data_IF_756444758615
#
_entry.id   IF_756444758615
#
_cell.length_a   1.000
_cell.length_b   1.000
_cell.length_c   1.000
_cell.angle_alpha   90.00
_cell.angle_beta   90.00
_cell.angle_gamma   90.00
#
_symmetry.space_group_name_H-M   'P 1'
#
loop_
_entity.id
_entity.type
_entity.pdbx_description
1 polymer ?
#
# COMPACT_ATOMS: atom_id res chain seq x y z
N UNK A 1 41.00 30.38 21.21
CA UNK A 1 40.30 30.53 20.05
C UNK A 1 39.36 29.61 19.21
N UNK A 2 39.13 28.24 19.96
CA UNK A 2 39.10 27.37 18.79
C UNK A 2 37.70 26.52 18.97
N UNK A 3 36.98 26.60 20.43
CA UNK A 3 35.74 25.92 20.50
C UNK A 3 34.81 26.74 19.50
N UNK A 4 34.45 27.79 19.45
CA UNK A 4 33.41 28.06 18.83
C UNK A 4 33.50 27.59 17.18
N UNK A 5 34.72 27.54 16.03
CA UNK A 5 34.57 27.44 15.34
C UNK A 5 34.07 25.82 15.13
N UNK A 6 34.26 25.34 15.97
CA UNK A 6 33.98 23.55 16.03
C UNK A 6 32.47 23.63 15.77
N UNK A 7 32.27 24.44 16.93
CA UNK A 7 31.05 24.46 17.49
C UNK A 7 29.81 25.12 16.15
N UNK A 8 30.35 26.04 15.27
CA UNK A 8 29.88 26.17 14.29
C UNK A 8 29.66 24.87 13.26
N UNK A 9 30.91 24.77 12.72
CA UNK A 9 31.27 23.73 11.95
C UNK A 9 30.10 22.40 12.10
N UNK A 10 30.00 22.47 13.83
CA UNK A 10 29.15 21.37 13.48
C UNK A 10 27.75 21.71 13.85
N UNK A 11 27.03 22.76 14.38
CA UNK A 11 25.87 22.77 13.19
C UNK A 11 25.61 23.18 12.31
N UNK A 12 26.48 23.76 11.33
CA UNK A 12 26.18 23.66 10.04
C UNK A 12 26.30 22.44 9.45
N UNK A 13 27.10 21.44 9.76
CA UNK A 13 26.86 19.81 9.18
C UNK A 13 26.05 19.20 9.76
N UNK A 14 25.01 19.26 11.01
CA UNK A 14 24.04 18.80 11.52
C UNK A 14 22.89 19.48 10.67
N UNK A 15 22.94 20.65 10.47
CA UNK A 15 22.28 21.58 9.64
C UNK A 15 22.06 20.77 8.40
N UNK A 16 23.35 20.75 7.44
CA UNK A 16 23.21 20.04 5.86
C UNK A 16 22.69 18.52 5.99
N UNK A 17 23.06 17.79 7.15
CA UNK A 17 22.68 16.44 7.33
C UNK A 17 21.06 16.28 7.28
N UNK A 18 20.61 17.18 8.40
CA UNK A 18 19.26 17.39 7.75
C UNK A 18 18.17 17.75 7.06
N UNK A 19 19.16 18.39 6.35
CA UNK A 19 18.84 19.40 4.98
C UNK A 19 18.61 18.21 3.69
N UNK A 20 19.64 17.00 3.72
CA UNK A 20 19.44 15.88 2.66
C UNK A 20 18.47 14.54 3.05
N UNK A 21 18.40 14.90 4.66
CA UNK A 21 17.81 13.93 5.23
C UNK A 21 16.44 14.27 4.64
N UNK A 22 15.82 15.65 4.76
CA UNK A 22 14.30 15.65 4.78
C UNK A 22 14.03 16.23 3.12
N UNK A 23 15.17 15.90 2.15
CA UNK A 23 14.95 16.12 0.57
C UNK A 23 14.42 14.43 0.25
N UNK A 24 15.58 13.28 1.21
CA UNK A 24 15.43 11.78 0.56
C UNK A 24 14.01 11.53 1.27
N UNK A 25 13.42 12.14 2.33
CA UNK A 25 12.15 11.91 2.69
C UNK A 25 10.97 12.30 1.88
N UNK A 26 11.05 13.34 1.70
CA UNK A 26 10.35 14.34 0.20
C UNK A 26 10.08 13.52 -1.16
N UNK A 27 11.58 12.96 -1.20
CA UNK A 27 11.75 12.43 -2.60
C UNK A 27 11.05 10.83 -2.82
N UNK A 28 11.41 9.87 -1.56
CA UNK A 28 10.70 8.65 -0.86
C UNK A 28 9.47 8.98 -0.67
N UNK A 29 8.53 9.98 -0.59
CA UNK A 29 7.12 10.18 -0.19
C UNK A 29 6.50 10.34 -1.45
N UNK A 30 7.42 10.67 -2.38
CA UNK A 30 7.01 11.25 -3.99
C UNK A 30 6.66 9.61 -5.08
N UNK A 31 7.89 9.19 -4.54
CA UNK A 31 8.11 8.11 -5.04
C UNK A 31 6.83 6.64 -4.55
N UNK A 32 6.66 6.50 -3.71
CA UNK A 32 5.69 5.64 -2.77
C UNK A 32 4.46 6.15 -3.15
N UNK A 33 4.21 7.59 -3.35
CA UNK A 33 2.84 7.70 -3.85
C UNK A 33 2.60 7.63 -5.83
N UNK A 34 3.50 7.59 -6.33
CA UNK A 34 3.38 6.71 -7.52
C UNK A 34 3.32 5.62 -7.82
N UNK A 35 3.63 4.60 -6.79
CA UNK A 35 3.97 3.50 -6.75
C UNK A 35 2.64 2.41 -6.26
N UNK A 36 2.47 3.24 -5.31
CA UNK A 36 0.95 3.32 -4.95
C UNK A 36 -0.35 3.57 -5.66
N UNK A 37 -0.08 4.65 -6.77
CA UNK A 37 -1.40 5.25 -7.47
C UNK A 37 -1.26 4.10 -8.79
N UNK A 38 0.15 3.66 -9.11
CA UNK A 38 -0.02 2.30 -10.38
C UNK A 38 -0.50 1.37 -9.69
N UNK A 39 -0.35 0.66 -8.00
CA UNK A 39 -0.96 -0.40 -7.89
C UNK A 39 -2.19 -0.41 -7.94
N UNK A 40 -2.88 0.87 -7.73
CA UNK A 40 -4.29 0.82 -7.82
C UNK A 40 -5.50 0.58 -9.04
N UNK A 41 -4.38 1.05 -9.95
CA UNK A 41 -4.92 1.41 -11.17
C UNK A 41 -5.28 -0.30 -11.46
N UNK A 42 -3.89 -1.07 -11.36
CA UNK A 42 -3.23 -2.48 -12.07
C UNK A 42 -4.59 -3.66 -11.18
N UNK A 43 -4.55 -2.54 -9.76
CA UNK A 43 -5.67 -3.59 -8.93
C UNK A 43 -6.81 -3.69 -9.15
N UNK A 44 -7.64 -2.17 -9.94
CA UNK A 44 -8.81 -1.80 -10.49
C UNK A 44 -9.16 -2.57 -11.54
N UNK A 45 -8.09 -2.23 -12.69
CA UNK A 45 -7.93 -3.54 -13.93
C UNK A 45 -7.83 -4.98 -13.76
N UNK A 46 -7.18 -5.40 -12.73
CA UNK A 46 -7.21 -6.53 -12.01
C UNK A 46 -8.66 -7.16 -11.68
N UNK A 47 -9.18 -6.29 -10.67
CA UNK A 47 -10.53 -7.24 -10.48
C UNK A 47 -11.65 -6.93 -11.54
N UNK A 48 -11.73 -5.84 -12.25
CA UNK A 48 -12.73 -5.60 -13.66
C UNK A 48 -12.51 -7.12 -14.81
N UNK A 49 -10.80 -7.28 -15.17
CA UNK A 49 -10.74 -8.54 -15.85
C UNK A 49 -11.04 -9.57 -14.84
N UNK A 50 -11.09 -9.76 -13.77
CA UNK A 50 -11.12 -11.28 -13.07
C UNK A 50 -12.97 -11.15 -12.77
N UNK A 51 -13.65 -10.26 -12.80
CA UNK A 51 -14.94 -10.31 -12.69
C UNK A 51 -15.58 -10.79 -14.40
N UNK A 52 -15.00 -10.38 -15.27
CA UNK A 52 -15.46 -11.00 -16.63
C UNK A 52 -14.79 -11.86 -16.24
N UNK A 53 -13.90 -13.05 -16.55
CA UNK A 53 -13.74 -14.32 -16.48
C UNK A 53 -13.91 -14.89 -15.33
N UNK A 54 -14.41 -14.61 -14.26
CA UNK A 54 -15.71 -14.90 -13.52
C UNK A 54 -16.61 -15.43 -14.32
N UNK A 55 -17.10 -14.84 -14.35
CA UNK A 55 -18.62 -14.40 -15.67
C UNK A 55 -18.53 -15.98 -16.61
N UNK A 56 -17.79 -16.05 -17.24
CA UNK A 56 -17.00 -17.03 -18.75
C UNK A 56 -16.86 -18.44 -17.54
N UNK A 57 -16.39 -18.58 -16.43
CA UNK A 57 -16.22 -20.22 -15.60
C UNK A 57 -16.98 -20.52 -15.02
N UNK A 58 -17.67 -19.36 -13.91
CA UNK A 58 -19.10 -19.88 -13.23
C UNK A 58 -20.20 -19.28 -13.34
N UNK A 59 -20.61 -18.37 -14.32
CA UNK A 59 -21.85 -18.06 -15.09
C UNK A 59 -22.49 -16.73 -14.10
N UNK A 60 -21.40 -16.15 -12.93
CA UNK A 60 -22.19 -14.95 -11.97
C UNK A 60 -20.62 -13.73 -12.22
N UNK A 61 -20.97 -12.79 -12.06
CA UNK A 61 -19.80 -11.89 -12.12
C UNK A 61 -19.07 -11.63 -11.00
N UNK A 62 -19.61 -12.01 -10.14
CA UNK A 62 -19.10 -11.99 -8.15
C UNK A 62 -20.17 -12.49 -7.14
N UNK A 63 -19.10 -13.39 -6.33
CA UNK A 63 -20.04 -14.73 -5.86
C UNK A 63 -19.61 -14.22 -4.44
N UNK A 64 -18.88 -13.04 -4.21
CA UNK A 64 -18.30 -13.12 -2.65
C UNK A 64 -17.77 -14.34 -2.25
N UNK A 65 -16.72 -14.51 -3.41
CA UNK A 65 -15.76 -15.74 -2.53
C UNK A 65 -14.68 -14.80 -1.54
N UNK A 66 -14.19 -15.95 -0.70
CA UNK A 66 -13.00 -14.95 0.15
C UNK A 66 -12.26 -13.97 -0.69
N UNK A 67 -11.66 -14.40 -1.93
CA UNK A 67 -10.83 -13.87 -2.84
C UNK A 67 -11.39 -12.93 -3.00
N UNK A 68 -12.58 -12.87 -4.02
CA UNK A 68 -13.33 -11.59 -4.50
C UNK A 68 -13.83 -10.20 -3.08
N UNK A 69 -13.66 -10.95 -2.26
CA UNK A 69 -14.24 -10.27 -1.38
C UNK A 69 -13.16 -9.31 -0.11
N UNK A 70 -12.16 -9.95 -0.48
CA UNK A 70 -10.71 -9.49 -0.08
C UNK A 70 -10.10 -8.29 -0.86
N UNK A 71 -10.19 -8.64 -2.55
CA UNK A 71 -9.88 -7.50 -3.35
C UNK A 71 -10.77 -6.26 -3.36
N UNK A 72 -11.73 -6.74 -3.02
CA UNK A 72 -12.67 -5.22 -3.03
C UNK A 72 -12.53 -4.54 -1.31
N UNK A 73 -12.00 -5.50 -0.47
CA UNK A 73 -11.90 -4.43 0.82
C UNK A 73 -10.37 -4.05 0.31
N UNK A 74 -9.43 -4.18 0.06
CA UNK A 74 -8.10 -3.79 -1.02
C UNK A 74 -8.19 -2.53 -1.36
N UNK A 75 -9.14 -2.91 -2.52
CA UNK A 75 -9.63 -1.87 -3.00
C UNK A 75 -10.18 -0.31 -2.61
N UNK A 76 -11.28 -1.01 -1.40
CA UNK A 76 -11.45 0.21 -0.59
C UNK A 76 -10.40 1.07 0.16
N UNK A 77 -9.62 0.61 0.73
CA UNK A 77 -8.07 0.50 1.63
C UNK A 77 -7.27 2.06 0.89
N UNK A 78 -7.32 1.21 -0.51
CA UNK A 78 -6.80 2.13 -1.63
C UNK A 78 -7.16 3.35 -2.33
N UNK A 79 -8.76 3.39 -1.86
CA UNK A 79 -9.58 4.61 -2.57
C UNK A 79 -9.59 5.25 -1.40
N UNK A 80 -9.80 4.86 -0.12
CA UNK A 80 -9.61 5.78 1.03
C UNK A 80 -8.42 6.72 1.65
N UNK A 81 -7.19 6.04 1.05
CA UNK A 81 -5.35 6.73 0.75
C UNK A 81 -5.96 7.11 0.01
N UNK A 82 -6.10 7.33 -1.43
CA UNK A 82 -6.36 8.59 -2.27
C UNK A 82 -6.98 9.60 -1.64
N UNK A 83 -8.55 9.24 -1.39
CA UNK A 83 -9.10 9.77 -1.22
C UNK A 83 -8.98 11.09 0.13
N UNK A 84 -7.94 10.29 1.31
CA UNK A 84 -7.50 11.31 2.22
C UNK A 84 -6.21 11.85 1.86
N UNK A 85 -5.52 11.51 0.91
CA UNK A 85 -4.39 12.18 -0.06
C UNK A 85 -4.69 13.49 -0.57
N UNK A 86 -5.71 13.31 -1.93
CA UNK A 86 -6.55 14.63 -2.68
C UNK A 86 -6.99 15.27 -1.76
N UNK A 87 -7.91 15.40 -0.67
CA UNK A 87 -8.43 16.21 0.24
C UNK A 87 -7.21 16.91 1.02
N UNK A 88 -6.29 17.64 0.30
CA UNK A 88 -5.01 18.38 1.16
C UNK A 88 -5.00 19.33 2.48
N UNK A 89 -6.34 19.80 2.48
CA UNK A 89 -6.87 21.06 3.47
C UNK A 89 -6.06 20.02 5.25
N UNK A 90 -5.74 18.79 4.95
CA UNK A 90 -5.39 18.03 6.56
C UNK A 90 -3.78 17.93 6.07
N UNK A 91 -3.38 19.55 6.07
CA UNK A 91 -1.50 20.09 5.84
C UNK A 91 -1.18 19.08 7.26
N UNK A 92 -1.69 18.25 8.43
CA UNK A 92 -0.84 17.50 9.29
C UNK A 92 -1.17 16.46 9.41
N UNK A 93 -1.76 15.74 8.84
CA UNK A 93 -2.28 14.51 9.00
C UNK A 93 -1.09 12.98 8.02
N UNK A 94 0.02 12.28 9.29
CA UNK A 94 1.21 11.51 9.62
C UNK A 94 0.66 10.92 7.30
N UNK A 95 1.16 11.42 6.53
CA UNK A 95 1.03 10.87 5.12
C UNK A 95 1.92 9.22 5.76
N UNK A 96 2.84 9.20 6.91
CA UNK A 96 3.63 7.84 7.13
C UNK A 96 2.44 7.19 7.74
N UNK A 97 1.68 6.93 8.30
CA UNK A 97 0.44 6.51 9.18
C UNK A 97 0.04 5.90 7.96
N UNK A 98 -1.06 6.54 7.37
CA UNK A 98 -1.87 5.89 5.89
C UNK A 98 -0.76 4.97 4.58
N UNK A 99 0.82 4.83 4.96
CA UNK A 99 1.41 4.26 4.07
C UNK A 99 1.81 3.13 4.79
N UNK A 100 1.69 3.16 6.34
CA UNK A 100 2.12 2.14 7.47
C UNK A 100 0.71 1.19 6.88
N UNK A 101 -0.36 1.76 7.00
CA UNK A 101 -1.97 0.80 7.15
C UNK A 101 -1.58 0.18 5.63
N UNK A 102 -1.89 1.11 4.69
CA UNK A 102 -1.31 0.32 3.45
C UNK A 102 -0.09 -0.70 3.17
N UNK A 103 0.70 -0.58 3.52
CA UNK A 103 1.20 -1.62 4.11
C UNK A 103 0.87 -3.18 4.61
N UNK A 104 0.41 -2.85 5.56
CA UNK A 104 0.00 -3.90 6.82
C UNK A 104 -1.24 -4.47 5.79
N UNK A 105 -1.94 -3.78 5.31
CA UNK A 105 -3.61 -4.49 4.40
C UNK A 105 -2.42 -5.66 3.32
N UNK A 106 -1.90 -5.05 2.43
CA UNK A 106 -1.16 -5.80 1.33
C UNK A 106 -0.47 -6.63 2.26
N UNK A 107 0.15 -7.17 2.96
CA UNK A 107 0.69 -8.37 3.85
C UNK A 107 -0.75 -9.02 4.67
N UNK A 108 -1.41 -8.71 4.89
CA UNK A 108 -2.93 -9.32 5.06
C UNK A 108 -3.54 -9.68 4.57
N UNK A 109 -3.61 -9.56 2.62
CA UNK A 109 -4.24 -9.47 1.92
C UNK A 109 -3.47 -10.74 0.80
N UNK A 110 -2.20 -10.71 0.85
CA UNK A 110 -0.94 -11.72 0.94
C UNK A 110 -0.98 -12.99 1.29
N UNK A 111 -0.97 -12.62 2.90
CA UNK A 111 -1.11 -14.16 4.01
C UNK A 111 -2.45 -14.55 4.07
N UNK A 112 -3.13 -13.74 4.41
CA UNK A 112 -4.20 -14.07 4.42
C UNK A 112 -5.38 -15.03 3.80
N UNK A 113 -5.43 -14.62 2.65
CA UNK A 113 -6.18 -14.88 1.31
C UNK A 113 -5.23 -16.53 1.13
N UNK A 114 -4.54 -16.06 1.41
CA UNK A 114 -3.50 -17.51 0.67
C UNK A 114 -3.71 -18.75 1.72
N UNK A 115 -3.42 -18.56 3.54
CA UNK A 115 -4.06 -19.43 4.53
C UNK A 115 -5.65 -19.98 4.63
N UNK A 116 -6.60 -19.06 4.14
CA UNK A 116 -7.98 -19.41 4.02
C UNK A 116 -8.28 -21.06 3.21
N UNK A 117 -7.99 -21.48 2.58
CA UNK A 117 -7.76 -22.69 1.46
C UNK A 117 -9.37 -22.41 0.96
N UNK A 118 -10.13 -21.70 1.49
CA UNK A 118 -11.74 -21.86 1.04
C UNK A 118 -12.20 -21.10 -0.28
N UNK A 119 -12.52 -21.72 -1.18
CA UNK A 119 -13.23 -21.35 -2.84
C UNK A 119 -12.87 -22.28 -4.02
N UNK A 120 -13.52 -21.95 -5.13
CA UNK A 120 -13.61 -22.88 -6.35
C UNK A 120 -12.02 -23.13 -6.37
N UNK A 121 -10.68 -22.53 -6.12
CA UNK A 121 -9.48 -22.87 -6.62
C UNK A 121 -8.53 -23.00 -5.01
N UNK A 122 -9.17 -24.00 -4.64
CA UNK A 122 -8.25 -24.64 -3.26
C UNK A 122 -7.71 -26.23 -4.18
N UNK A 123 -6.38 -25.94 -5.17
CA UNK A 123 -5.75 -27.17 -5.45
C UNK A 123 -4.58 -27.73 -4.40
N UNK A 124 -4.99 -27.43 -3.35
CA UNK A 124 -4.13 -27.43 -1.87
C UNK A 124 -4.84 -28.36 -0.79
N UNK A 125 -5.23 -29.98 -1.45
CA UNK A 125 -5.52 -30.68 -0.74
C UNK A 125 -4.51 -31.09 -0.09
N UNK A 126 -3.80 -30.70 1.24
CA UNK A 126 -3.44 -31.80 2.00
C UNK A 126 -4.38 -32.99 2.66
N UNK A 127 -4.35 -34.02 1.96
CA UNK A 127 -5.09 -35.49 2.20
C UNK A 127 -3.48 -35.77 3.51
N UNK A 128 -4.00 -35.25 4.62
CA UNK A 128 -2.91 -36.19 5.81
C UNK A 128 -4.13 -37.68 5.68
N UNK A 129 -3.11 -38.24 5.56
CA UNK A 129 -3.49 -39.55 5.87
C UNK A 129 -2.56 -40.14 6.93
#
# INVERSE_FOLDING_TARGET
MNERSNVLLNTYFLSSKNYYRYQLTQQLDRWSYRIISLGFIFLTIGILSGAVWANEVWGSYWNWDPKETWAFITWTVFTIYFHTRTNTNLEGVNSALVASMGFLIIWICYFGVNLLGIGLHSYGSFTLN
#
